data_IF_012035726866
#
_entry.id   IF_012035726866
#
_cell.length_a   1.000
_cell.length_b   1.000
_cell.length_c   1.000
_cell.angle_alpha   90.00
_cell.angle_beta   90.00
_cell.angle_gamma   90.00
#
_symmetry.space_group_name_H-M   'P 1'
#
loop_
_entity.id
_entity.type
_entity.pdbx_description
1 polymer ?
#
# COMPACT_ATOMS: atom_id res chain seq x y z
N UNK A 1 -21.16 9.63 10.23
CA UNK A 1 -20.73 9.33 11.07
C UNK A 1 -18.82 9.38 10.14
N UNK A 2 -18.12 9.94 11.16
CA UNK A 2 -16.66 10.42 10.42
C UNK A 2 -15.87 9.80 10.96
N UNK A 3 -15.09 9.06 9.77
CA UNK A 3 -14.44 7.95 10.18
C UNK A 3 -12.62 8.98 10.35
N UNK A 4 -12.93 9.13 11.81
CA UNK A 4 -11.69 9.80 12.16
C UNK A 4 -10.55 9.14 11.79
N UNK A 5 -9.24 9.94 11.11
CA UNK A 5 -8.49 9.65 10.51
C UNK A 5 -7.09 9.41 11.04
N UNK A 6 -7.27 9.17 12.24
CA UNK A 6 -5.99 9.19 13.42
C UNK A 6 -5.87 7.82 13.55
N UNK A 7 -5.96 6.67 12.47
CA UNK A 7 -5.24 5.97 12.08
C UNK A 7 -5.19 5.63 10.91
N UNK A 8 -3.85 6.05 10.32
CA UNK A 8 -3.99 6.37 8.71
C UNK A 8 -4.15 5.16 7.92
N UNK A 9 -4.88 4.72 7.89
CA UNK A 9 -5.73 3.42 6.88
C UNK A 9 -5.47 4.13 5.53
N UNK A 10 -4.43 4.02 4.99
CA UNK A 10 -4.20 4.38 3.95
C UNK A 10 -5.05 3.37 2.65
N UNK A 11 -5.95 3.54 2.52
CA UNK A 11 -7.07 2.71 1.59
C UNK A 11 -6.35 2.74 0.17
N UNK A 12 -5.64 3.91 0.16
CA UNK A 12 -5.11 3.39 -1.50
C UNK A 12 -3.83 2.61 -1.29
N UNK A 13 -3.29 2.14 -0.26
CA UNK A 13 -2.06 0.93 -0.16
C UNK A 13 -2.39 0.23 -0.26
N UNK A 14 -3.81 -0.20 0.09
CA UNK A 14 -5.00 -1.82 0.28
C UNK A 14 -5.52 -1.71 -1.67
N UNK A 15 -5.76 -1.16 -1.88
CA UNK A 15 -6.02 -0.88 -3.54
C UNK A 15 -4.63 -1.23 -4.19
N UNK A 16 -3.41 -1.21 -4.00
CA UNK A 16 -2.51 -1.33 -4.48
C UNK A 16 -1.84 -2.53 -4.29
N UNK A 17 -2.04 -3.22 -2.63
CA UNK A 17 -2.05 -4.40 -2.96
C UNK A 17 -3.03 -5.36 -3.36
N UNK A 18 -4.24 -5.24 -3.42
CA UNK A 18 -4.98 -6.05 -4.09
C UNK A 18 -4.76 -6.24 -5.99
N UNK A 19 -4.40 -5.03 -6.02
CA UNK A 19 -3.96 -5.10 -7.62
C UNK A 19 -2.65 -5.45 -7.91
N UNK A 20 -1.59 -5.77 -7.32
CA UNK A 20 -0.59 -6.38 -6.95
C UNK A 20 -1.17 -8.13 -7.10
N UNK A 21 -1.95 -8.57 -5.84
CA UNK A 21 -2.34 -9.72 -5.09
C UNK A 21 -3.35 -10.73 -6.39
N UNK A 22 -4.05 -9.38 -7.60
CA UNK A 22 -5.20 -9.92 -9.04
C UNK A 22 -3.67 -9.90 -10.06
N UNK A 23 -3.05 -9.49 -9.86
CA UNK A 23 -1.72 -9.56 -11.04
C UNK A 23 -0.91 -10.66 -10.80
N UNK A 24 -1.31 -11.71 -9.78
CA UNK A 24 -0.44 -12.87 -9.51
C UNK A 24 0.63 -12.33 -8.67
N UNK A 25 1.15 -11.56 -8.38
CA UNK A 25 2.54 -10.44 -7.75
C UNK A 25 2.92 -10.81 -6.42
N UNK A 26 3.65 -10.76 -6.01
CA UNK A 26 3.80 -11.02 -4.50
C UNK A 26 3.83 -9.76 -3.54
N UNK A 27 2.57 -9.22 -2.77
CA UNK A 27 2.59 -8.30 -2.30
C UNK A 27 3.56 -8.00 -0.90
N UNK A 28 4.48 -6.90 -1.39
CA UNK A 28 5.59 -6.52 -0.50
C UNK A 28 5.35 -5.01 -0.56
N UNK A 29 6.19 -4.43 0.79
CA UNK A 29 6.52 -2.73 -0.04
C UNK A 29 7.23 -2.37 -0.69
N UNK A 30 8.07 -3.19 -0.95
CA UNK A 30 8.24 -3.07 -3.12
C UNK A 30 7.07 -2.66 -3.73
N UNK A 31 6.86 -3.84 -3.53
CA UNK A 31 5.65 -3.98 -4.69
C UNK A 31 4.94 -3.27 -4.50
N UNK A 32 3.83 -2.69 -3.22
CA UNK A 32 3.32 -1.50 -3.24
C UNK A 32 3.99 -0.21 -3.66
N UNK A 33 4.86 -0.18 -3.30
CA UNK A 33 5.57 1.77 -3.26
C UNK A 33 5.69 1.42 -5.13
N UNK A 34 5.84 0.54 -5.60
CA UNK A 34 5.81 0.47 -7.24
C UNK A 34 4.83 0.63 -7.95
N UNK A 35 3.43 -0.44 -7.48
CA UNK A 35 2.61 -0.28 -7.87
C UNK A 35 1.59 1.38 -8.11
N UNK A 36 1.90 1.70 -6.40
CA UNK A 36 1.75 3.54 -5.99
C UNK A 36 2.32 4.49 -7.32
N UNK A 37 3.29 3.88 -7.16
CA UNK A 37 4.22 5.20 -8.33
C UNK A 37 3.13 4.84 -9.68
N UNK A 38 3.04 3.44 -9.95
CA UNK A 38 2.74 3.23 -11.59
C UNK A 38 0.78 3.78 -11.50
N UNK A 39 -0.06 3.91 -10.09
CA UNK A 39 -1.52 4.69 -10.43
C UNK A 39 -1.25 5.74 -10.23
N UNK A 40 -0.03 6.68 -9.69
CA UNK A 40 0.61 8.03 -9.84
C UNK A 40 0.60 8.20 -11.55
N UNK A 41 1.38 7.33 -12.17
CA UNK A 41 1.80 7.96 -13.52
C UNK A 41 0.48 7.95 -14.50
N UNK A 42 -0.85 6.75 -13.97
CA UNK A 42 -2.15 6.40 -14.88
C UNK A 42 -2.66 7.69 -14.32
N UNK A 43 -2.60 8.89 -13.45
CA UNK A 43 -2.91 10.10 -13.26
C UNK A 43 -4.63 9.77 -12.60
N UNK A 44 -5.29 11.03 -12.49
CA UNK A 44 -6.43 10.93 -11.54
C UNK A 44 -6.44 12.51 -11.04
N UNK A 45 -7.49 12.74 -10.61
CA UNK A 45 -7.39 13.98 -9.88
C UNK A 45 -6.48 14.16 -8.48
N UNK A 46 -6.13 15.55 -8.07
CA UNK A 46 -5.24 16.17 -7.72
C UNK A 46 -5.18 15.37 -6.26
N UNK A 47 -6.27 15.13 -5.64
CA UNK A 47 -6.74 14.65 -4.33
C UNK A 47 -6.28 13.07 -4.23
N UNK A 48 -6.33 12.67 -5.48
CA UNK A 48 -6.12 11.14 -5.75
C UNK A 48 -4.02 10.79 -5.67
N UNK A 49 -3.73 11.55 -6.39
CA UNK A 49 -2.50 11.73 -6.53
C UNK A 49 -1.58 12.43 -5.33
N UNK A 50 -2.08 13.21 -4.20
CA UNK A 50 -1.86 13.33 -3.14
C UNK A 50 -2.20 12.70 -1.84
N UNK A 51 -2.76 11.82 -1.93
CA UNK A 51 -3.06 10.58 -0.99
C UNK A 51 -2.16 8.93 -1.76
N UNK A 52 -1.83 8.90 -3.22
CA UNK A 52 -0.73 8.10 -3.79
C UNK A 52 0.71 8.85 -3.11
N UNK A 53 1.20 9.99 -2.76
CA UNK A 53 2.01 10.69 -2.43
C UNK A 53 2.67 10.30 -0.98
N UNK A 54 1.16 10.51 -0.54
CA UNK A 54 1.65 10.63 0.70
C UNK A 54 1.39 8.85 1.54
N UNK A 55 1.41 8.10 1.16
CA UNK A 55 1.05 6.49 1.10
C UNK A 55 2.41 6.33 0.66
N UNK A 56 3.09 6.35 -0.34
CA UNK A 56 4.26 6.17 -0.93
C UNK A 56 5.37 6.80 -0.13
N UNK A 57 5.68 7.75 0.55
CA UNK A 57 6.05 8.33 1.18
C UNK A 57 6.22 7.42 2.92
N UNK A 58 4.88 7.12 3.23
CA UNK A 58 4.70 6.64 4.55
C UNK A 58 5.52 5.04 4.30
N UNK A 59 5.31 4.71 3.07
CA UNK A 59 6.22 2.77 3.00
C UNK A 59 7.49 3.33 2.61
N UNK A 60 7.74 4.41 2.40
CA UNK A 60 9.78 4.89 2.09
C UNK A 60 9.62 5.06 3.48
N UNK A 61 9.04 5.44 4.58
CA UNK A 61 9.51 5.77 5.84
C UNK A 61 10.28 4.47 6.50
N UNK A 62 10.00 3.40 6.21
CA UNK A 62 10.15 2.36 6.93
C UNK A 62 12.21 2.28 6.02
N UNK A 63 12.74 2.10 7.47
CA UNK A 63 14.23 2.09 6.52
C UNK A 63 14.21 0.51 6.27
N UNK A 64 13.83 -0.11 7.24
CA UNK A 64 13.94 -2.18 6.77
C UNK A 64 12.17 -2.36 5.89
N UNK A 65 12.02 -2.16 4.43
CA UNK A 65 10.49 -2.47 4.29
C UNK A 65 9.86 -3.95 4.39
N UNK A 66 11.17 -4.65 4.92
CA UNK A 66 10.50 -6.08 5.22
C UNK A 66 9.99 -6.57 6.30
N UNK A 67 10.92 -5.68 7.63
CA UNK A 67 10.58 -5.43 8.79
C UNK A 67 9.51 -5.25 9.19
N UNK A 68 8.99 -3.60 8.35
CA UNK A 68 7.72 -3.13 8.39
C UNK A 68 6.70 -4.09 8.33
N UNK A 69 6.88 -4.97 7.36
CA UNK A 69 5.56 -6.09 7.60
C UNK A 69 5.60 -6.86 8.77
N UNK A 70 6.30 -6.87 9.68
CA UNK A 70 6.28 -7.09 10.71
C UNK A 70 5.96 -6.79 12.10
N UNK A 71 6.06 -5.32 11.63
CA UNK A 71 6.00 -4.33 12.83
C UNK A 71 4.63 -3.64 12.89
N UNK A 72 4.30 -3.79 11.71
CA UNK A 72 2.38 -3.11 11.36
C UNK A 72 1.89 -3.82 11.08
N UNK A 73 0.91 -4.11 11.99
CA UNK A 73 -0.42 -4.96 11.66
C UNK A 73 -1.24 -5.02 10.36
N UNK A 74 -0.78 -3.63 9.81
CA UNK A 74 -2.12 -3.28 8.42
C UNK A 74 -1.03 -4.13 6.85
N UNK A 75 0.52 -3.75 7.32
CA UNK A 75 0.80 -3.95 6.08
C UNK A 75 1.15 -5.95 5.98
N UNK A 76 1.51 -6.50 7.91
CA UNK A 76 1.07 -7.98 7.46
C UNK A 76 0.27 -8.56 7.43
N UNK A 77 -1.13 -7.97 7.44
CA UNK A 77 -2.43 -8.47 6.54
C UNK A 77 -2.36 -8.60 5.12
N UNK A 78 -1.99 -7.08 4.73
CA UNK A 78 -1.29 -6.89 3.22
C UNK A 78 -0.70 -8.27 2.73
N UNK A 79 0.21 -8.66 3.08
CA UNK A 79 1.39 -9.27 2.90
C UNK A 79 0.93 -10.67 2.95
N UNK A 80 -0.10 -10.77 3.88
CA UNK A 80 -0.94 -12.57 4.13
C UNK A 80 -2.16 -12.55 2.86
N UNK A 81 -1.65 -11.79 1.70
CA UNK A 81 -2.72 -11.89 0.62
C UNK A 81 -1.81 -13.04 -0.30
N UNK A 82 -0.86 -12.91 -0.04
CA UNK A 82 0.11 -13.95 -0.87
C UNK A 82 -0.06 -15.27 -0.37
N UNK A 83 -0.75 -15.69 0.79
CA UNK A 83 -0.98 -16.89 1.38
C UNK A 83 -2.40 -17.59 0.88
N UNK A 84 -3.17 -16.73 0.49
CA UNK A 84 -4.65 -17.07 -0.18
C UNK A 84 -4.28 -17.36 -1.95
N UNK A 85 -3.25 -16.83 -2.58
CA UNK A 85 -3.12 -16.99 -3.65
C UNK A 85 -2.64 -18.55 -4.14
N UNK A 86 -1.88 -19.00 -3.21
CA UNK A 86 -0.87 -20.62 -3.37
C UNK A 86 -1.99 -21.96 -3.45
#
# INVERSE_FOLDING_TARGET
MSIQHDGKGYVIIGEAALSIALGQRVVSVHSQIDELDHMANAGGSEARLSEITKASAWLKSFEEPERAVHQVPYLQTLAGLNDETN
#
